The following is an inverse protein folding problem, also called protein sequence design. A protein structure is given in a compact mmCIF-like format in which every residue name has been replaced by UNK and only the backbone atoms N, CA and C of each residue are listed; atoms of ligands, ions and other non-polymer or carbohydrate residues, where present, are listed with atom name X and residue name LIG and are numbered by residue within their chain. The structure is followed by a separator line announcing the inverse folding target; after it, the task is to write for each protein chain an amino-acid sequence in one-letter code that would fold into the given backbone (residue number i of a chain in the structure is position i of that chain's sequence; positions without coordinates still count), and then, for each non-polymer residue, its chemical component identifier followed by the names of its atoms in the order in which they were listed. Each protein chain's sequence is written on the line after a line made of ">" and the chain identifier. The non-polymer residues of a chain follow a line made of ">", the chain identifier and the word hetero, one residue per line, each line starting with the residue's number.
data_IF_191816206614
#
_entry.id   IF_191816206614
#
_cell.length_a   1.000
_cell.length_b   1.000
_cell.length_c   1.000
_cell.angle_alpha   90.00
_cell.angle_beta   90.00
_cell.angle_gamma   90.00
#
_symmetry.space_group_name_H-M   'P 1'
#
loop_
_entity.id
_entity.type
_entity.pdbx_description
1 polymer ?
#
# COMPACT_ATOMS: atom_id res chain seq x y z
N UNK A 1 64.64 -1.96 22.78
CA UNK A 1 64.24 -0.94 24.08
C UNK A 1 62.97 -0.64 23.85
N UNK A 2 61.65 -0.84 25.15
CA UNK A 2 61.96 -1.52 26.70
C UNK A 2 60.43 -1.88 26.83
N UNK A 3 59.71 -2.89 27.20
CA UNK A 3 58.99 -3.18 27.44
C UNK A 3 58.74 -2.47 29.40
N UNK A 4 58.04 -2.64 30.11
CA UNK A 4 56.97 -3.40 29.93
C UNK A 4 55.74 -2.93 31.55
N UNK A 5 54.68 -3.05 31.77
CA UNK A 5 54.46 -3.59 33.25
C UNK A 5 52.57 -2.83 32.94
N UNK A 6 51.85 -3.79 33.62
CA UNK A 6 51.65 -4.64 34.83
C UNK A 6 50.51 -3.68 35.97
N UNK A 7 49.50 -3.76 35.80
CA UNK A 7 49.01 -5.14 36.91
C UNK A 7 47.37 -5.22 37.07
N UNK A 8 46.18 -6.21 36.98
CA UNK A 8 45.53 -6.47 38.03
C UNK A 8 44.82 -5.95 38.77
N UNK A 9 43.42 -6.68 38.66
CA UNK A 9 42.89 -7.00 40.26
C UNK A 9 41.85 -7.89 39.66
N UNK A 10 41.99 -9.14 40.40
CA UNK A 10 40.70 -10.16 40.71
C UNK A 10 40.34 -9.58 41.36
N UNK A 11 38.87 -10.34 41.28
CA UNK A 11 37.18 -10.23 42.69
C UNK A 11 36.74 -11.36 42.14
N UNK A 12 37.25 -12.75 42.52
CA UNK A 12 36.31 -14.14 42.85
C UNK A 12 35.25 -13.68 44.29
N UNK A 13 34.20 -13.83 43.93
CA UNK A 13 32.95 -14.84 44.90
C UNK A 13 32.81 -16.25 44.82
N UNK A 14 33.04 -17.02 45.26
CA UNK A 14 33.04 -18.51 45.24
C UNK A 14 31.64 -18.32 46.07
N UNK A 15 30.85 -19.21 46.09
CA UNK A 15 30.15 -20.54 46.92
C UNK A 15 28.95 -19.97 48.02
N UNK A 16 27.88 -20.56 47.70
CA UNK A 16 27.71 -21.87 49.01
C UNK A 16 26.31 -22.61 48.11
N UNK A 17 26.70 -24.14 48.40
CA UNK A 17 25.56 -25.11 47.89
C UNK A 17 25.27 -25.63 49.70
N UNK A 18 24.14 -26.12 49.51
CA UNK A 18 23.12 -26.82 50.57
C UNK A 18 22.27 -27.60 50.32
N UNK A 19 22.63 -29.00 49.85
CA UNK A 19 21.37 -30.09 49.98
C UNK A 19 21.62 -30.59 51.15
N UNK A 20 20.36 -31.57 51.61
CA UNK A 20 19.60 -31.75 51.29
C UNK A 20 18.51 -32.81 52.69
N UNK A 21 17.60 -32.49 52.69
CA UNK A 21 16.71 -33.02 53.99
C UNK A 21 15.62 -33.61 52.86
N UNK A 22 15.66 -35.46 53.44
CA UNK A 22 14.53 -36.38 52.93
C UNK A 22 13.35 -36.03 54.07
N UNK A 23 12.23 -36.12 53.33
CA UNK A 23 10.82 -36.95 54.85
C UNK A 23 10.03 -36.59 54.26
N UNK A 24 8.43 -37.09 53.74
CA UNK A 24 8.07 -38.21 54.15
C UNK A 24 6.71 -38.78 53.38
N UNK A 25 6.30 -39.49 52.99
CA UNK A 25 4.78 -39.94 52.67
C UNK A 25 4.12 -39.53 53.24
N UNK A 26 2.60 -39.03 53.19
CA UNK A 26 1.34 -39.77 53.53
C UNK A 26 0.40 -38.58 52.66
N UNK A 27 -0.27 -38.90 51.76
CA UNK A 27 -1.93 -39.27 51.55
C UNK A 27 -2.32 -37.70 51.68
N UNK A 28 -3.16 -37.10 50.24
CA UNK A 28 -4.07 -36.20 50.41
C UNK A 28 -4.90 -36.18 49.41
N UNK A 29 -5.62 -37.12 48.99
CA UNK A 29 -6.27 -37.14 47.68
C UNK A 29 -6.57 -35.96 46.89
N UNK A 30 -6.55 -36.23 45.91
CA UNK A 30 -7.53 -35.63 44.80
C UNK A 30 -8.64 -34.59 44.78
N UNK A 31 -8.43 -33.55 44.28
CA UNK A 31 -9.72 -32.57 43.80
C UNK A 31 -8.60 -32.18 42.54
N UNK A 32 -9.06 -32.70 41.29
CA UNK A 32 -8.94 -32.05 39.50
C UNK A 32 -10.01 -31.50 39.68
N UNK A 33 -9.89 -30.29 40.05
CA UNK A 33 -10.65 -29.18 39.36
C UNK A 33 -9.66 -28.53 38.40
N UNK A 34 -10.39 -29.06 36.83
CA UNK A 34 -9.72 -28.89 35.47
C UNK A 34 -10.24 -27.43 35.38
N UNK A 35 -9.72 -26.62 34.86
CA UNK A 35 -9.76 -25.09 34.44
C UNK A 35 -9.99 -25.36 32.72
N UNK A 36 -10.96 -25.37 31.89
CA UNK A 36 -10.92 -25.65 30.71
C UNK A 36 -10.91 -24.21 30.75
N UNK A 37 -9.78 -23.75 29.94
CA UNK A 37 -9.66 -22.37 29.78
C UNK A 37 -10.30 -22.37 28.09
N UNK A 38 -11.27 -22.26 28.03
CA UNK A 38 -12.28 -21.74 26.89
C UNK A 38 -11.45 -21.13 26.22
N UNK A 39 -10.48 -21.20 25.49
CA UNK A 39 -9.98 -20.62 24.44
C UNK A 39 -10.63 -19.98 23.42
N UNK A 40 -11.53 -19.11 23.77
CA UNK A 40 -12.22 -18.12 22.52
C UNK A 40 -11.43 -17.49 21.41
N UNK A 41 -11.42 -17.75 20.26
CA UNK A 41 -10.62 -17.13 19.20
C UNK A 41 -11.36 -15.71 19.08
N UNK A 42 -10.71 -15.59 19.49
CA UNK A 42 -10.71 -13.13 19.19
C UNK A 42 -10.55 -13.83 17.57
N UNK A 43 -12.27 -12.83 17.03
CA UNK A 43 -12.70 -13.18 15.74
C UNK A 43 -12.32 -12.05 15.25
N UNK A 44 -11.02 -11.72 14.75
CA UNK A 44 -10.70 -10.29 13.96
C UNK A 44 -11.50 -10.02 13.55
N UNK A 45 -12.27 -8.12 13.82
CA UNK A 45 -13.15 -7.93 13.08
C UNK A 45 -13.39 -8.04 12.02
N UNK A 46 -13.87 -8.66 10.98
CA UNK A 46 -13.95 -8.69 9.30
C UNK A 46 -14.15 -6.76 9.11
N UNK A 47 -13.23 -6.62 8.21
CA UNK A 47 -13.50 -5.56 7.27
C UNK A 47 -14.39 -5.18 6.72
N UNK A 48 -15.43 -3.89 7.25
CA UNK A 48 -16.64 -4.10 6.99
C UNK A 48 -16.09 -3.03 5.18
N UNK A 49 -17.55 -3.43 4.01
CA UNK A 49 -17.77 -2.41 3.12
C UNK A 49 -17.60 -0.97 3.61
N UNK A 50 -16.91 -0.62 2.97
CA UNK A 50 -16.99 1.69 3.32
C UNK A 50 -18.37 1.34 2.42
N UNK A 51 -19.48 2.77 3.46
CA UNK A 51 -20.42 3.32 3.49
C UNK A 51 -19.88 4.43 2.75
N UNK A 52 -20.45 4.80 1.07
CA UNK A 52 -20.32 5.72 0.43
C UNK A 52 -21.43 6.93 0.25
N UNK A 53 -21.27 7.64 1.93
CA UNK A 53 -22.16 8.83 2.47
C UNK A 53 -22.56 10.23 0.89
N UNK A 54 -21.44 10.69 0.29
CA UNK A 54 -21.61 11.47 -0.83
C UNK A 54 -20.97 11.71 -1.81
N UNK A 55 -20.48 12.59 -2.49
CA UNK A 55 -20.25 12.37 -4.32
C UNK A 55 -18.43 12.54 -3.94
N UNK A 56 -18.18 12.92 -2.77
CA UNK A 56 -16.87 13.54 -2.88
C UNK A 56 -15.58 11.85 -2.06
N UNK A 57 -16.74 11.30 -1.37
CA UNK A 57 -16.08 10.64 -0.98
C UNK A 57 -15.97 8.96 -1.43
N UNK A 58 -17.39 9.26 -3.01
CA UNK A 58 -17.33 8.29 -4.22
C UNK A 58 -16.19 8.61 -4.76
N UNK A 59 -15.72 10.15 -5.23
CA UNK A 59 -14.40 10.50 -5.87
C UNK A 59 -13.01 9.63 -5.15
N UNK A 60 -13.08 10.14 -3.96
CA UNK A 60 -11.72 9.49 -3.17
C UNK A 60 -11.93 7.72 -3.13
N UNK A 61 -12.79 7.51 -2.28
CA UNK A 61 -12.83 5.60 -2.72
C UNK A 61 -12.70 5.47 -4.31
N UNK A 62 -13.36 5.77 -5.24
CA UNK A 62 -12.75 5.42 -6.61
C UNK A 62 -11.31 5.94 -7.30
N UNK A 63 -10.97 7.16 -6.47
CA UNK A 63 -9.47 7.27 -6.87
C UNK A 63 -8.50 6.21 -6.49
N UNK A 64 -8.79 5.76 -5.16
CA UNK A 64 -8.13 5.13 -4.72
C UNK A 64 -8.34 3.28 -5.02
N UNK A 65 -9.25 2.87 -5.54
CA UNK A 65 -9.51 1.88 -6.91
C UNK A 65 -8.18 2.03 -7.86
N UNK A 66 -8.25 3.20 -8.15
CA UNK A 66 -7.00 3.83 -9.32
C UNK A 66 -5.48 2.77 -8.60
N UNK A 67 -5.27 3.67 -7.58
CA UNK A 67 -3.55 3.54 -7.14
C UNK A 67 -3.45 2.38 -6.82
N UNK A 68 -4.72 1.08 -5.81
CA UNK A 68 -4.86 -0.25 -6.03
C UNK A 68 -4.45 -0.89 -6.80
N UNK A 69 -5.16 -0.87 -8.06
CA UNK A 69 -4.90 -1.53 -9.01
C UNK A 69 -3.19 -1.45 -9.45
N UNK A 70 -2.54 -0.11 -9.59
CA UNK A 70 -1.27 -0.45 -9.69
C UNK A 70 0.04 -0.83 -8.82
N UNK A 71 -0.97 -0.76 -7.53
CA UNK A 71 -0.21 -1.23 -6.29
C UNK A 71 -0.18 -2.62 -6.17
N UNK A 72 -1.18 -4.00 -6.27
CA UNK A 72 -1.25 -4.99 -6.65
C UNK A 72 -0.33 -5.21 -7.59
N UNK A 73 -0.16 -5.28 -8.72
CA UNK A 73 1.03 -5.25 -9.79
C UNK A 73 2.10 -4.80 -9.44
N UNK A 74 2.42 -3.91 -8.92
CA UNK A 74 3.83 -3.94 -7.86
C UNK A 74 4.25 -4.63 -7.16
N UNK A 75 3.49 -5.44 -6.25
CA UNK A 75 3.67 -6.24 -5.47
C UNK A 75 3.68 -7.36 -5.79
N UNK A 76 2.75 -8.17 -6.63
CA UNK A 76 2.84 -8.60 -7.80
C UNK A 76 4.40 -9.32 -8.69
N UNK A 77 5.03 -8.34 -8.87
CA UNK A 77 5.88 -7.91 -9.67
C UNK A 77 7.65 -8.52 -8.29
N UNK A 78 7.12 -7.72 -7.19
CA UNK A 78 8.33 -8.26 -6.21
C UNK A 78 8.20 -9.71 -5.72
N UNK A 79 7.10 -10.01 -5.55
CA UNK A 79 6.86 -11.88 -5.24
C UNK A 79 7.81 -12.42 -6.11
N UNK A 80 7.58 -12.26 -7.57
CA UNK A 80 8.11 -12.74 -8.23
C UNK A 80 10.13 -12.40 -8.62
N UNK A 81 10.64 -11.38 -8.35
CA UNK A 81 11.56 -11.20 -8.09
C UNK A 81 12.19 -11.50 -6.93
N UNK A 82 11.80 -11.36 -5.75
CA UNK A 82 12.06 -12.18 -4.27
C UNK A 82 11.79 -11.12 -3.77
N UNK A 83 11.80 -9.59 -4.07
CA UNK A 83 12.32 -8.14 -3.26
C UNK A 83 10.68 -8.19 -2.40
N UNK A 84 11.50 -7.98 -0.96
CA UNK A 84 10.29 -8.25 0.15
C UNK A 84 9.12 -8.63 0.16
N UNK A 85 9.31 -10.21 0.35
CA UNK A 85 8.67 -11.72 -0.63
C UNK A 85 7.66 -11.02 0.93
N UNK A 86 7.95 -11.24 2.12
CA UNK A 86 6.84 -11.35 2.87
C UNK A 86 6.18 -9.72 3.02
N UNK A 87 6.92 -8.90 3.36
CA UNK A 87 5.44 -7.47 3.18
C UNK A 87 4.75 -7.45 1.88
N UNK A 88 5.27 -7.69 0.75
CA UNK A 88 4.45 -7.79 -0.77
C UNK A 88 3.70 -8.83 -0.62
N UNK A 89 3.35 -9.41 -0.45
CA UNK A 89 2.66 -11.17 -0.13
C UNK A 89 1.63 -10.13 0.70
N UNK A 90 1.64 -9.71 1.95
CA UNK A 90 0.92 -8.93 2.46
C UNK A 90 0.17 -7.52 2.19
N UNK A 91 1.01 -6.82 1.36
CA UNK A 91 0.66 -5.86 0.27
C UNK A 91 -0.37 -6.23 -0.48
N UNK A 92 -0.20 -7.33 -1.25
CA UNK A 92 -0.77 -7.82 -2.10
C UNK A 92 -2.16 -8.34 -1.77
N UNK A 93 -2.11 -8.91 -0.67
CA UNK A 93 -3.75 -9.86 0.03
C UNK A 93 -4.14 -8.53 0.92
N UNK A 94 -4.00 -7.66 1.61
CA UNK A 94 -4.60 -6.67 2.02
C UNK A 94 -5.22 -5.74 0.74
N UNK A 95 -4.95 -5.39 -0.11
CA UNK A 95 -4.98 -4.64 -1.49
C UNK A 95 -5.94 -5.81 -1.70
N UNK A 96 -5.93 -6.35 -2.48
CA UNK A 96 -7.25 -7.27 -3.13
C UNK A 96 -8.10 -7.33 -2.25
N UNK A 97 -8.39 -7.22 -0.75
CA UNK A 97 -9.65 -7.54 0.12
C UNK A 97 -10.25 -6.29 0.34
N UNK A 98 -9.52 -5.12 0.08
CA UNK A 98 -9.79 -3.88 -0.19
C UNK A 98 -10.47 -3.60 -1.39
N UNK A 99 -9.85 -3.49 -2.13
CA UNK A 99 -10.81 -3.56 -3.47
C UNK A 99 -11.55 -4.14 -3.98
N UNK A 100 -12.11 -5.67 -3.61
CA UNK A 100 -13.20 -6.09 -3.67
C UNK A 100 -14.13 -5.55 -2.71
N UNK A 101 -14.32 -4.84 -1.46
CA UNK A 101 -15.00 -3.81 -0.95
C UNK A 101 -15.53 -2.90 -1.25
N UNK A 102 -14.35 -1.72 -1.88
CA UNK A 102 -14.78 -0.74 -2.37
C UNK A 102 -15.62 -0.98 -3.65
N UNK A 103 -14.52 -2.24 -4.54
CA UNK A 103 -15.63 -1.84 -5.72
C UNK A 103 -17.35 -2.24 -5.26
N UNK A 104 -17.89 -2.61 -4.75
CA UNK A 104 -18.73 -3.45 -4.12
C UNK A 104 -19.53 -1.83 -3.54
N UNK A 105 -19.01 -1.28 -3.06
CA UNK A 105 -19.60 -0.11 -2.38
C UNK A 105 -19.63 0.97 -3.31
N UNK A 106 -18.53 0.99 -4.48
CA UNK A 106 -18.96 1.93 -5.88
C UNK A 106 -19.83 1.26 -6.82
N UNK A 107 -20.53 0.53 -7.12
CA UNK A 107 -21.49 -0.65 -7.73
C UNK A 107 -22.66 -0.07 -7.03
N UNK A 108 -23.00 -0.10 -5.74
CA UNK A 108 -24.39 0.05 -5.12
C UNK A 108 -24.27 1.90 -4.73
N UNK A 109 -23.64 2.86 -4.85
CA UNK A 109 -23.62 4.25 -4.63
C UNK A 109 -24.16 4.97 -6.20
N UNK A 110 -23.57 4.00 -7.74
CA UNK A 110 -23.29 4.80 -8.92
C UNK A 110 -24.40 5.75 -9.55
N UNK A 111 -24.37 6.86 -9.18
CA UNK A 111 -25.67 7.81 -9.09
C UNK A 111 -26.40 8.12 -10.65
N UNK A 112 -25.45 7.39 -11.75
CA UNK A 112 -26.08 7.29 -13.23
C UNK A 112 -25.98 6.36 -13.97
N UNK A 113 -26.74 5.56 -14.84
CA UNK A 113 -26.68 4.36 -15.64
C UNK A 113 -25.16 4.25 -16.17
N UNK A 114 -24.61 5.29 -16.95
CA UNK A 114 -23.20 5.50 -17.56
C UNK A 114 -21.97 5.13 -16.28
N UNK A 115 -22.18 5.40 -15.08
CA UNK A 115 -21.63 5.52 -13.83
C UNK A 115 -21.28 3.46 -13.74
N UNK A 116 -22.77 3.63 -13.41
CA UNK A 116 -23.29 2.17 -12.84
C UNK A 116 -22.53 1.18 -14.15
N UNK A 117 -22.60 1.77 -15.54
CA UNK A 117 -22.10 0.12 -16.66
C UNK A 117 -20.44 0.04 -16.69
N UNK A 118 -19.71 1.32 -15.97
CA UNK A 118 -18.20 1.31 -16.08
C UNK A 118 -17.98 0.55 -14.82
N UNK A 119 -18.41 0.38 -13.62
CA UNK A 119 -18.62 -0.26 -12.51
C UNK A 119 -18.66 -1.46 -12.72
N UNK A 120 -19.55 -1.98 -13.46
CA UNK A 120 -19.92 -3.51 -13.89
C UNK A 120 -18.79 -3.70 -14.87
N UNK A 121 -18.64 -3.28 -15.93
CA UNK A 121 -17.28 -3.47 -16.57
C UNK A 121 -16.02 -3.57 -16.09
N UNK A 122 -16.15 -2.75 -14.59
CA UNK A 122 -14.65 -2.90 -14.13
C UNK A 122 -14.32 -4.45 -13.58
N UNK A 123 -15.98 -4.63 -12.59
CA UNK A 123 -16.27 -5.92 -12.29
C UNK A 123 -15.22 -6.78 -12.93
N UNK A 124 -16.43 -7.42 -14.07
CA UNK A 124 -15.97 -8.24 -14.61
C UNK A 124 -14.37 -8.74 -15.09
N UNK A 125 -13.56 -7.51 -15.62
CA UNK A 125 -12.31 -7.17 -15.82
C UNK A 125 -11.54 -7.35 -14.31
N UNK A 126 -11.79 -7.04 -13.26
CA UNK A 126 -11.55 -7.23 -12.01
C UNK A 126 -11.37 -9.19 -11.45
N UNK A 127 -11.81 -9.83 -11.98
CA UNK A 127 -12.04 -11.23 -11.85
C UNK A 127 -10.85 -11.96 -12.45
N UNK A 128 -10.35 -11.38 -14.13
CA UNK A 128 -9.31 -11.93 -14.59
C UNK A 128 -7.94 -11.43 -14.06
N UNK A 129 -8.60 -9.85 -13.78
CA UNK A 129 -7.02 -9.78 -12.96
C UNK A 129 -7.17 -10.38 -11.47
N UNK A 130 -7.86 -10.58 -10.71
CA UNK A 130 -7.51 -10.92 -9.62
C UNK A 130 -7.11 -12.64 -9.55
N UNK A 131 -7.79 -13.13 -10.46
CA UNK A 131 -7.04 -14.68 -10.91
C UNK A 131 -5.10 -14.64 -11.17
N UNK A 132 -5.22 -13.62 -12.15
CA UNK A 132 -3.94 -13.71 -12.17
C UNK A 132 -2.83 -13.30 -11.22
N UNK A 133 -3.10 -12.14 -10.12
CA UNK A 133 -2.57 -11.65 -9.18
C UNK A 133 -2.42 -13.17 -7.82
N UNK A 134 -3.29 -14.07 -8.32
CA UNK A 134 -3.47 -15.60 -6.97
C UNK A 134 -2.15 -16.49 -7.88
N UNK A 135 -1.73 -16.22 -8.59
CA UNK A 135 -0.31 -17.04 -9.13
C UNK A 135 0.79 -17.70 -7.77
N UNK A 136 0.85 -18.33 -7.81
CA UNK A 136 1.70 -18.93 -6.91
C UNK A 136 3.09 -18.89 -7.64
N UNK A 137 4.13 -18.62 -7.36
CA UNK A 137 5.35 -18.62 -7.79
C UNK A 137 5.55 -17.68 -9.22
N UNK A 138 5.29 -16.44 -8.93
CA UNK A 138 4.93 -15.70 -10.73
C UNK A 138 6.61 -15.73 -11.26
N UNK A 139 6.15 -16.18 -12.12
CA UNK A 139 7.23 -16.15 -13.64
C UNK A 139 7.26 -14.94 -14.18
N UNK A 140 8.45 -14.50 -15.04
CA UNK A 140 8.22 -13.28 -15.73
C UNK A 140 7.23 -13.29 -17.02
N UNK A 141 6.23 -14.66 -17.23
CA UNK A 141 5.48 -14.61 -18.32
C UNK A 141 3.96 -13.98 -17.52
N UNK A 142 3.90 -14.55 -16.09
CA UNK A 142 2.45 -14.09 -15.32
C UNK A 142 2.93 -12.56 -15.24
N UNK A 143 4.30 -11.91 -14.68
CA UNK A 143 4.30 -10.69 -14.27
C UNK A 143 3.56 -9.53 -15.97
N UNK A 144 3.94 -10.01 -17.11
CA UNK A 144 3.59 -9.67 -18.32
C UNK A 144 2.36 -9.40 -18.40
N UNK A 145 1.24 -10.53 -18.01
CA UNK A 145 0.20 -10.49 -17.71
C UNK A 145 -0.63 -9.88 -17.27
N UNK A 146 -0.18 -9.92 -15.74
CA UNK A 146 -0.70 -8.86 -14.50
C UNK A 146 -0.31 -7.33 -15.24
N UNK A 147 0.78 -6.82 -15.87
CA UNK A 147 1.29 -5.71 -16.47
C UNK A 147 0.00 -5.35 -17.28
N UNK A 148 -0.31 -5.91 -18.23
CA UNK A 148 -1.29 -5.64 -19.56
C UNK A 148 -2.78 -5.71 -18.85
N UNK A 149 -2.71 -6.49 -17.17
CA UNK A 149 -4.11 -6.46 -17.12
C UNK A 149 -4.26 -5.22 -16.08
N UNK A 150 -3.29 -4.61 -15.38
CA UNK A 150 -3.14 -3.53 -14.41
C UNK A 150 -3.53 -2.10 -15.30
N UNK A 151 -2.94 -2.29 -16.63
CA UNK A 151 -3.27 -1.07 -17.32
C UNK A 151 -4.92 -1.03 -17.97
N UNK A 152 -5.09 -2.35 -17.98
CA UNK A 152 -6.98 -2.36 -18.24
C UNK A 152 -7.60 -1.89 -16.97
N UNK A 153 -7.40 -2.11 -15.79
CA UNK A 153 -7.98 -1.86 -14.33
C UNK A 153 -7.70 -0.13 -13.96
N UNK A 154 -6.05 0.58 -14.55
CA UNK A 154 -6.52 1.61 -14.72
C UNK A 154 -7.14 2.69 -15.22
N UNK A 155 -7.39 2.35 -16.78
CA UNK A 155 -8.05 3.01 -17.24
C UNK A 155 -9.52 2.75 -17.10
N UNK A 156 -10.18 1.95 -16.67
CA UNK A 156 -11.40 1.80 -16.12
C UNK A 156 -11.71 2.49 -15.17
N UNK A 157 -10.61 2.19 -13.67
CA UNK A 157 -10.99 3.20 -12.66
C UNK A 157 -10.67 5.10 -13.07
N UNK A 158 -9.77 5.18 -13.83
CA UNK A 158 -9.74 6.12 -13.92
C UNK A 158 -11.27 6.70 -14.87
N UNK A 159 -12.08 6.16 -16.12
CA UNK A 159 -13.05 6.45 -16.06
C UNK A 159 -14.16 6.74 -15.20
N UNK A 160 -13.79 5.95 -14.09
CA UNK A 160 -15.07 5.91 -12.95
C UNK A 160 -14.72 7.66 -12.17
N UNK A 161 -13.46 7.22 -11.71
CA UNK A 161 -13.12 8.75 -11.51
C UNK A 161 -13.71 9.87 -11.95
N UNK A 162 -13.12 10.32 -13.41
CA UNK A 162 -13.70 11.23 -13.97
C UNK A 162 -15.32 10.98 -14.36
N UNK A 163 -15.96 10.63 -14.08
CA UNK A 163 -17.47 9.86 -14.73
C UNK A 163 -18.11 11.06 -13.47
N UNK A 164 -17.40 10.43 -12.26
CA UNK A 164 -17.80 11.06 -11.33
C UNK A 164 -17.58 12.86 -10.50
N UNK A 165 -16.15 12.66 -10.67
CA UNK A 165 -15.63 14.01 -10.81
C UNK A 165 -17.01 14.97 -11.82
N UNK A 166 -16.99 14.79 -12.88
CA UNK A 166 -18.20 15.40 -13.95
C UNK A 166 -19.32 15.71 -13.27
N UNK A 167 -20.09 14.38 -12.94
CA UNK A 167 -21.31 14.05 -12.31
C UNK A 167 -21.61 15.18 -10.90
N UNK A 168 -20.26 15.47 -9.74
CA UNK A 168 -20.15 16.35 -8.79
C UNK A 168 -19.98 17.88 -9.63
N UNK A 169 -19.44 18.17 -10.81
CA UNK A 169 -18.95 19.38 -10.91
C UNK A 169 -18.30 20.28 -9.92
N UNK A 170 -17.83 20.07 -9.11
CA UNK A 170 -17.12 20.96 -7.88
C UNK A 170 -15.83 21.30 -8.19
N UNK A 171 -15.06 22.59 -7.59
CA UNK A 171 -13.64 22.89 -7.50
C UNK A 171 -12.99 21.66 -6.67
N UNK A 172 -13.91 21.65 -5.33
CA UNK A 172 -13.24 20.42 -4.32
C UNK A 172 -13.26 19.23 -4.81
N UNK A 173 -14.25 18.73 -5.99
CA UNK A 173 -13.89 17.05 -6.38
C UNK A 173 -13.28 17.08 -7.39
N UNK A 174 -12.25 18.36 -7.99
CA UNK A 174 -11.32 17.89 -8.65
C UNK A 174 -10.22 17.67 -7.96
N UNK A 175 -9.85 18.96 -6.47
CA UNK A 175 -9.05 18.47 -5.53
C UNK A 175 -8.72 16.70 -5.33
N UNK A 176 -10.02 16.34 -4.93
CA UNK A 176 -9.68 15.46 -4.51
C UNK A 176 -9.40 14.11 -5.41
N UNK A 177 -10.03 14.06 -6.52
CA UNK A 177 -9.34 13.40 -7.85
C UNK A 177 -7.64 13.83 -8.39
N UNK A 178 -7.27 15.22 -8.06
CA UNK A 178 -5.69 15.48 -8.41
C UNK A 178 -5.49 14.94 -7.58
N UNK A 179 -5.58 14.89 -5.88
CA UNK A 179 -4.45 14.10 -5.11
C UNK A 179 -4.47 12.71 -4.61
N UNK A 180 -5.97 11.88 -5.28
CA UNK A 180 -5.73 10.66 -5.58
C UNK A 180 -4.94 10.10 -6.98
N UNK A 181 -4.70 11.46 -7.54
CA UNK A 181 -4.01 10.90 -9.35
C UNK A 181 -2.57 10.89 -8.38
N UNK A 182 -2.19 11.87 -8.27
CA UNK A 182 -0.48 11.82 -7.58
C UNK A 182 -0.70 10.16 -6.67
N UNK A 183 -1.32 10.05 -5.93
CA UNK A 183 -1.18 9.21 -4.76
C UNK A 183 -0.99 7.46 -6.24
N UNK A 184 -1.85 7.79 -7.00
CA UNK A 184 -2.07 6.38 -7.78
C UNK A 184 -0.36 6.18 -8.95
N UNK A 185 0.24 7.82 -9.29
CA UNK A 185 1.28 7.74 -10.36
C UNK A 185 2.81 7.30 -9.16
N UNK A 186 2.48 7.29 -8.06
CA UNK A 186 3.71 6.82 -6.95
C UNK A 186 3.85 5.34 -7.29
N UNK A 187 2.67 4.47 -7.08
CA UNK A 187 2.43 3.27 -7.83
C UNK A 187 2.86 2.75 -8.93
N UNK A 188 1.92 3.65 -9.66
CA UNK A 188 2.41 3.12 -11.35
C UNK A 188 4.23 3.50 -11.77
N UNK A 189 4.87 4.63 -11.37
CA UNK A 189 6.36 4.70 -11.52
C UNK A 189 7.35 3.39 -11.15
N UNK A 190 6.46 2.89 -9.29
CA UNK A 190 7.19 1.64 -8.91
C UNK A 190 6.88 0.73 -9.72
N UNK A 191 5.86 0.38 -10.05
CA UNK A 191 5.28 -0.71 -10.76
C UNK A 191 6.46 -0.98 -12.03
N UNK A 192 6.04 0.11 -12.80
CA UNK A 192 6.90 0.07 -14.43
C UNK A 192 8.55 0.14 -13.60
N UNK A 193 9.21 0.60 -12.82
CA UNK A 193 10.23 0.38 -12.36
C UNK A 193 10.66 -1.22 -11.91
N UNK A 194 10.02 -1.79 -10.90
CA UNK A 194 10.23 -3.47 -11.12
C UNK A 194 9.84 -3.81 -12.19
N UNK A 195 9.12 -3.86 -13.03
CA UNK A 195 8.87 -4.14 -14.29
C UNK A 195 10.69 -4.22 -15.51
N UNK A 196 10.90 -3.50 -15.27
CA UNK A 196 12.07 -2.87 -15.56
C UNK A 196 13.17 -3.75 -15.26
N UNK A 197 13.12 -3.99 -13.74
CA UNK A 197 14.27 -5.36 -12.58
C UNK A 197 13.76 -6.04 -13.48
N UNK A 198 12.59 -5.91 -13.43
CA UNK A 198 12.54 -8.15 -13.58
C UNK A 198 12.74 -8.37 -15.37
N UNK A 199 13.24 -7.45 -16.05
CA UNK A 199 13.44 -7.22 -17.53
C UNK A 199 11.68 -7.68 -18.19
N UNK A 200 10.74 -7.73 -17.92
CA UNK A 200 9.38 -7.68 -18.27
C UNK A 200 8.78 -6.50 -19.22
N UNK A 201 9.98 -5.20 -18.97
CA UNK A 201 9.16 -3.88 -19.52
C UNK A 201 9.60 -4.06 -20.95
N UNK A 202 8.53 -3.51 -21.45
CA UNK A 202 8.40 -2.68 -22.93
C UNK A 202 9.25 -1.77 -23.74
N UNK A 203 9.26 -1.16 -24.20
CA UNK A 203 10.28 -0.13 -25.31
C UNK A 203 9.54 1.46 -24.81
N UNK A 204 8.32 0.96 -24.14
CA UNK A 204 7.74 2.22 -23.97
C UNK A 204 7.87 3.08 -22.39
N UNK A 205 8.18 2.06 -21.21
CA UNK A 205 8.41 1.66 -20.35
C UNK A 205 9.13 2.83 -20.22
N UNK A 206 9.98 3.55 -20.32
CA UNK A 206 10.89 4.63 -19.44
C UNK A 206 10.34 5.99 -20.16
N UNK A 207 9.60 5.87 -21.26
CA UNK A 207 8.65 7.41 -21.73
C UNK A 207 7.70 7.73 -20.99
N UNK A 208 6.93 6.47 -20.20
CA UNK A 208 5.82 6.62 -19.56
C UNK A 208 6.36 6.72 -17.82
N UNK A 209 7.32 6.66 -17.41
CA UNK A 209 7.92 6.69 -16.15
C UNK A 209 8.27 8.16 -16.26
N UNK A 210 8.99 9.04 -17.38
CA UNK A 210 9.13 10.35 -17.85
C UNK A 210 7.83 11.23 -17.75
N UNK A 211 6.73 10.38 -18.47
CA UNK A 211 5.43 11.57 -18.31
C UNK A 211 4.76 11.70 -16.56
N UNK A 212 5.12 10.38 -16.28
CA UNK A 212 4.82 9.95 -14.53
C UNK A 212 5.07 10.52 -13.83
N UNK A 213 6.56 10.93 -14.30
CA UNK A 213 7.31 12.00 -13.03
C UNK A 213 7.12 13.07 -13.42
N UNK A 214 6.56 14.02 -14.50
CA UNK A 214 6.48 15.27 -14.86
C UNK A 214 4.80 15.28 -14.19
N UNK A 215 4.18 14.60 -14.49
CA UNK A 215 2.81 14.68 -13.89
C UNK A 215 2.51 14.71 -12.08
N UNK A 216 3.24 13.78 -11.69
CA UNK A 216 3.30 13.81 -10.50
C UNK A 216 3.72 15.43 -10.02
N UNK A 217 5.07 15.93 -10.12
CA UNK A 217 5.70 16.98 -9.75
C UNK A 217 4.51 18.24 -10.14
N UNK A 218 4.04 18.54 -11.35
CA UNK A 218 2.92 19.46 -11.88
C UNK A 218 1.71 19.01 -10.82
N UNK A 219 1.07 17.73 -10.47
CA UNK A 219 0.37 17.84 -9.49
C UNK A 219 0.70 18.29 -7.93
N UNK A 220 1.73 18.09 -7.33
CA UNK A 220 2.22 18.64 -6.10
C UNK A 220 2.17 20.17 -6.33
N UNK A 221 3.08 20.30 -7.31
CA UNK A 221 2.61 21.84 -7.03
C UNK A 221 1.20 22.87 -7.49
N UNK A 222 0.74 21.94 -7.87
CA UNK A 222 -1.04 22.92 -7.95
C UNK A 222 -1.31 22.32 -6.79
N UNK A 223 -1.23 21.52 -6.12
CA UNK A 223 -2.17 20.88 -4.59
C UNK A 223 -1.51 21.65 -3.52
N UNK A 224 -0.08 22.29 -3.74
CA UNK A 224 0.76 22.98 -2.59
C UNK A 224 0.48 24.80 -2.82
N UNK A 225 -0.26 25.17 -3.89
CA UNK A 225 -0.49 26.37 -4.44
C UNK A 225 -2.00 26.72 -4.11
N UNK A 226 -2.88 25.46 -3.42
CA UNK A 226 -4.05 25.63 -3.51
C UNK A 226 -4.64 26.90 -2.50
N UNK A 227 -4.92 27.88 -2.18
CA UNK A 227 -5.21 28.30 -1.28
C UNK A 227 -6.31 28.12 -0.41
N UNK A 228 -7.32 27.48 -0.71
CA UNK A 228 -8.24 26.85 -0.01
C UNK A 228 -7.59 26.12 1.13
N UNK A 229 -6.33 25.43 1.12
CA UNK A 229 -5.77 24.08 2.12
C UNK A 229 -5.82 24.57 3.08
N UNK A 230 -6.51 23.54 3.96
CA UNK A 230 -5.95 23.94 5.31
C UNK A 230 -4.51 24.08 6.10
N UNK A 231 -4.62 24.11 7.54
CA UNK A 231 -3.37 23.97 7.58
C UNK A 231 -3.00 22.25 8.22
N UNK A 232 -3.56 21.47 8.56
CA UNK A 232 -3.77 20.18 8.00
C UNK A 232 -3.10 19.27 6.40
N UNK A 233 -4.00 20.16 6.07
CA UNK A 233 -3.51 19.42 4.21
C UNK A 233 -2.34 20.03 4.04
N UNK A 234 -1.86 21.42 3.97
CA UNK A 234 -0.66 22.01 4.07
C UNK A 234 0.24 21.22 4.90
N UNK A 235 0.71 21.11 5.98
CA UNK A 235 1.36 20.34 6.48
C UNK A 235 1.33 18.73 6.27
N UNK A 236 0.36 18.20 5.91
CA UNK A 236 0.42 16.51 4.73
C UNK A 236 1.04 16.92 3.68
N UNK A 237 0.94 18.07 2.89
CA UNK A 237 1.62 17.98 1.92
C UNK A 237 3.49 18.21 1.61
N UNK A 238 3.68 18.90 2.72
CA UNK A 238 5.13 18.90 3.16
C UNK A 238 5.66 17.93 3.42
N UNK A 239 5.38 17.00 3.99
CA UNK A 239 5.81 15.44 4.20
C UNK A 239 5.69 14.75 2.81
N UNK A 240 4.94 14.90 1.75
CA UNK A 240 5.16 14.19 0.62
C UNK A 240 6.32 15.00 0.07
N UNK A 241 6.80 16.23 0.01
CA UNK A 241 8.21 16.75 -0.87
C UNK A 241 9.54 16.17 -0.93
N UNK A 242 9.98 15.85 0.56
CA UNK A 242 11.00 14.98 0.60
C UNK A 242 10.98 13.84 0.33
N UNK A 243 10.22 13.27 0.18
CA UNK A 243 9.94 11.45 -0.10
C UNK A 243 9.89 11.50 -1.42
N UNK A 244 9.13 12.46 -1.88
CA UNK A 244 9.12 12.76 -3.39
C UNK A 244 10.49 13.11 -4.30
N UNK A 245 11.55 13.89 -3.41
CA UNK A 245 12.54 13.95 -4.38
C UNK A 245 13.48 12.59 -3.85
N UNK A 246 13.34 11.95 -3.00
CA UNK A 246 14.35 10.83 -3.27
C UNK A 246 14.22 9.73 -3.63
N UNK A 247 12.62 9.72 -3.98
CA UNK A 247 11.91 8.78 -4.84
C UNK A 247 12.15 9.05 -6.06
N UNK A 248 12.05 10.23 -6.74
CA UNK A 248 12.68 10.68 -7.79
C UNK A 248 14.07 10.35 -8.35
N UNK A 249 14.58 10.55 -7.65
CA UNK A 249 16.41 9.97 -7.64
C UNK A 249 16.67 8.98 -7.87
N UNK A 250 15.71 8.34 -7.19
CA UNK A 250 15.96 6.86 -6.70
C UNK A 250 15.45 6.07 -8.47
N UNK A 251 14.77 6.37 -8.86
CA UNK A 251 14.26 6.08 -10.34
C UNK A 251 15.01 6.80 -11.22
N UNK A 252 16.26 7.35 -10.86
CA UNK A 252 17.53 7.52 -12.27
C UNK A 252 18.00 6.55 -12.25
N UNK A 253 18.45 5.63 -10.95
CA UNK A 253 19.14 4.53 -10.69
C UNK A 253 18.55 3.36 -11.94
N UNK A 254 20.04 2.38 -12.10
CA UNK A 254 19.40 1.21 -12.94
C UNK A 254 18.59 0.18 -12.38
N UNK A 255 17.52 -0.58 -13.22
CA UNK A 255 16.54 -1.23 -12.48
C UNK A 255 17.03 -2.60 -12.54
N UNK A 256 17.48 -3.28 -11.24
CA UNK A 256 18.27 -4.53 -10.93
C UNK A 256 17.01 -4.95 -9.90
N UNK A 257 16.74 -6.18 -10.51
CA UNK A 257 16.20 -7.67 -9.24
C UNK A 257 17.24 -7.60 -8.38
N UNK A 258 16.64 -7.19 -6.62
CA UNK A 258 17.25 -7.49 -5.41
C UNK A 258 18.09 -6.58 -5.23
N UNK A 259 18.20 -5.18 -6.04
CA UNK A 259 18.80 -4.42 -5.45
C UNK A 259 18.49 -3.65 -4.22
N UNK A 260 19.20 -2.67 -3.75
CA UNK A 260 18.64 -1.98 -2.58
C UNK A 260 17.56 -0.79 -3.08
N UNK A 261 17.99 -0.04 -4.68
CA UNK A 261 16.89 0.95 -4.94
C UNK A 261 15.82 -0.27 -5.43
N UNK A 262 15.68 -1.33 -6.15
CA UNK A 262 14.48 -1.70 -5.84
C UNK A 262 13.46 -1.64 -5.03
N UNK A 263 14.30 -2.20 -3.56
CA UNK A 263 13.58 -1.77 -2.03
C UNK A 263 13.19 -0.55 -2.24
N UNK A 264 14.26 0.26 -2.09
CA UNK A 264 13.95 1.96 -2.45
C UNK A 264 13.13 2.33 -2.86
N UNK A 265 12.32 1.80 -3.76
CA UNK A 265 11.34 2.09 -4.60
C UNK A 265 9.96 1.76 -4.20
N UNK A 266 10.42 0.33 -3.78
CA UNK A 266 9.09 -0.20 -3.00
C UNK A 266 8.76 0.15 -1.84
N UNK A 267 9.50 0.51 -0.94
CA UNK A 267 9.14 1.09 0.14
C UNK A 267 8.88 3.16 0.78
N UNK A 268 9.51 3.24 -0.22
CA UNK A 268 9.24 5.02 -0.52
C UNK A 268 7.63 5.08 -1.34
N UNK A 269 7.83 3.96 -2.70
CA UNK A 269 6.18 4.53 -2.99
C UNK A 269 5.11 4.33 -2.02
N UNK A 270 5.26 3.22 -1.04
CA UNK A 270 4.59 2.92 -0.15
C UNK A 270 4.15 3.95 0.65
N UNK A 271 5.45 4.89 1.47
CA UNK A 271 5.24 6.07 2.21
C UNK A 271 4.22 6.82 1.24
N UNK A 272 4.73 7.34 0.59
CA UNK A 272 4.07 8.11 -0.47
C UNK A 272 2.86 8.00 -0.41
N UNK A 273 2.19 7.08 -1.31
CA UNK A 273 0.97 6.41 -1.22
C UNK A 273 0.57 5.96 0.03
N UNK A 274 0.57 6.42 1.48
CA UNK A 274 -0.41 6.12 2.37
C UNK A 274 -0.15 7.61 2.93
N UNK A 275 0.79 8.63 2.57
CA UNK A 275 0.89 9.98 2.84
C UNK A 275 0.03 10.77 1.77
N UNK A 276 -0.45 10.17 0.08
CA UNK A 276 -1.26 11.32 -0.38
C UNK A 276 -2.50 10.54 0.40
N UNK A 277 -2.92 9.31 0.41
CA UNK A 277 -4.25 8.57 0.51
C UNK A 277 -4.90 9.64 2.11
N UNK A 278 -3.99 10.02 2.70
CA UNK A 278 -4.34 10.70 3.85
C UNK A 278 -5.02 12.18 2.90
N UNK A 279 -4.13 12.42 2.62
CA UNK A 279 -4.24 13.96 1.57
C UNK A 279 -5.78 13.92 1.12
N UNK A 280 -6.21 13.35 -0.01
CA UNK A 280 -7.44 12.98 -0.48
C UNK A 280 -8.10 12.76 0.43
N UNK A 281 -8.46 11.98 1.36
CA UNK A 281 -8.96 11.89 2.58
C UNK A 281 -9.63 13.33 3.07
N UNK A 282 -8.59 14.38 3.50
CA UNK A 282 -8.97 15.90 3.89
C UNK A 282 -9.59 16.56 3.07
N UNK A 283 -9.38 16.52 1.56
CA UNK A 283 -9.93 17.19 0.68
C UNK A 283 -11.12 16.76 0.64
N UNK A 284 -11.44 15.41 0.80
CA UNK A 284 -12.96 14.92 0.84
C UNK A 284 -13.86 15.13 1.52
N UNK A 285 -12.90 15.45 3.28
CA UNK A 285 -14.00 16.02 4.18
C UNK A 285 -14.01 17.30 4.11
N UNK A 286 -13.12 17.94 3.52
CA UNK A 286 -13.27 19.61 3.23
C UNK A 286 -14.30 20.07 2.04
N UNK A 287 -14.38 19.00 1.17
CA UNK A 287 -15.54 19.09 0.48
C UNK A 287 -17.01 18.80 0.51
N UNK A 288 -17.20 18.11 1.47
CA UNK A 288 -18.61 17.52 1.74
C UNK A 288 -19.17 18.17 2.90
N UNK A 289 -18.00 19.41 3.79
CA UNK A 289 -18.36 20.40 4.96
C UNK A 289 -18.78 21.72 3.66
N UNK A 290 -18.89 21.76 2.50
CA UNK A 290 -19.36 22.89 1.65
C UNK A 290 -20.82 22.82 1.05
#
# INVERSE_FOLDING_TARGET
>A
MGSPLESRFFGFFTCCMTTPALLNRRQASSLLLGSLCLSSPLASPAATTPTITDAHAAINIAGKERGLSQRMAKAFLQIGMQVDTQRSTTVLNTTIGTFDRQLTALQAFAPTPTIKNTYQELAQNWNAYKTALNTENPKPENGKEVLALSEMMLRLTSQGVTQLEAHLGTASGRLVNLSGRQRMLSQYMAKLYQAQAWGIADSTTGQAIAAARQEFAQAHHALSAETTNTNAIRSALSLVEPQWVFFDKALDKPALAGSKESLDIATTSERIYEQLDLIAGLYAQVGAKK
#
